data_IF_174252388677
#
_entry.id   IF_174252388677
#
_cell.length_a   1.000
_cell.length_b   1.000
_cell.length_c   1.000
_cell.angle_alpha   90.00
_cell.angle_beta   90.00
_cell.angle_gamma   90.00
#
_symmetry.space_group_name_H-M   'P 1'
#
loop_
_entity.id
_entity.type
_entity.pdbx_description
1 polymer ?
#
# COMPACT_ATOMS: atom_id res chain seq x y z
N UNK A 1 0.97 9.47 25.59
CA UNK A 1 2.04 8.12 24.65
C UNK A 1 1.41 6.84 24.97
N UNK A 2 0.88 6.45 26.30
CA UNK A 2 0.56 4.85 26.76
C UNK A 2 -0.79 4.22 25.85
N UNK A 3 -1.22 4.93 26.40
CA UNK A 3 -2.99 4.99 25.75
C UNK A 3 -2.55 4.39 23.73
N UNK A 4 -2.04 4.52 23.06
CA UNK A 4 -1.78 4.72 21.60
C UNK A 4 -0.81 2.96 21.46
N UNK A 5 -0.19 2.48 22.43
CA UNK A 5 0.58 1.29 22.79
C UNK A 5 -0.43 0.34 23.14
N UNK A 6 -0.75 0.81 23.85
CA UNK A 6 -2.10 -0.17 24.32
C UNK A 6 -3.46 -0.55 23.09
N UNK A 7 -3.42 0.75 22.49
CA UNK A 7 -4.46 0.03 21.14
C UNK A 7 -3.88 -0.34 19.96
N UNK A 8 -2.54 -0.53 19.98
CA UNK A 8 -1.71 -1.37 19.16
C UNK A 8 -1.45 -2.87 19.49
N UNK A 9 -1.54 -3.18 20.55
CA UNK A 9 -0.98 -4.31 21.41
C UNK A 9 -2.60 -5.39 21.57
N UNK A 10 -3.76 -4.41 21.60
CA UNK A 10 -5.35 -4.95 21.38
C UNK A 10 -5.62 -5.49 20.11
N UNK A 11 -5.24 -4.25 19.41
CA UNK A 11 -5.47 -4.62 18.11
C UNK A 11 -4.68 -5.59 16.96
N UNK A 12 -3.39 -6.05 17.44
CA UNK A 12 -2.97 -6.97 17.36
C UNK A 12 -3.14 -8.21 17.87
N UNK A 13 -3.53 -8.16 19.09
CA UNK A 13 -3.89 -9.19 19.59
C UNK A 13 -5.42 -9.81 18.94
N UNK A 14 -6.09 -8.95 18.36
CA UNK A 14 -7.59 -9.58 17.84
C UNK A 14 -7.31 -9.77 16.60
N UNK A 15 -6.26 -9.49 15.99
CA UNK A 15 -5.86 -10.25 14.54
C UNK A 15 -5.48 -11.84 14.47
N UNK A 16 -5.24 -12.11 15.76
CA UNK A 16 -5.01 -13.24 15.96
C UNK A 16 -6.20 -14.37 16.37
N UNK A 17 -7.09 -13.57 16.78
CA UNK A 17 -8.05 -14.35 17.40
C UNK A 17 -9.42 -14.70 16.85
N UNK A 18 -9.49 -13.18 15.85
CA UNK A 18 -10.86 -13.13 15.61
C UNK A 18 -9.93 -11.86 14.03
N UNK A 19 -9.77 -12.64 13.08
CA UNK A 19 -9.37 -11.33 11.58
C UNK A 19 -10.23 -11.40 10.95
N UNK A 20 -11.80 -11.40 11.16
CA UNK A 20 -12.62 -10.89 10.49
C UNK A 20 -12.88 -9.33 10.98
N UNK A 21 -12.96 -9.05 12.73
CA UNK A 21 -13.00 -8.18 13.37
C UNK A 21 -11.86 -7.05 12.82
N UNK A 22 -10.89 -7.24 12.34
CA UNK A 22 -9.81 -6.80 11.61
C UNK A 22 -10.14 -5.90 10.34
N UNK A 23 -10.77 -7.22 9.39
CA UNK A 23 -10.75 -6.94 8.27
C UNK A 23 -12.37 -6.00 8.58
N UNK A 24 -12.95 -6.07 9.06
CA UNK A 24 -14.49 -5.50 9.96
C UNK A 24 -14.14 -3.69 10.03
N UNK A 25 -12.71 -3.52 10.59
CA UNK A 25 -12.51 -2.66 11.09
C UNK A 25 -11.74 -1.75 10.01
N UNK A 26 -11.35 -2.47 8.96
CA UNK A 26 -10.23 -2.11 8.26
C UNK A 26 -11.39 -1.61 7.16
N UNK A 27 -12.19 -2.31 6.68
CA UNK A 27 -13.71 -2.07 5.75
C UNK A 27 -14.04 -1.21 6.07
N UNK A 28 -14.97 -0.83 7.58
CA UNK A 28 -15.12 0.56 8.03
C UNK A 28 -14.53 1.48 7.73
N UNK A 29 -13.23 1.77 8.27
CA UNK A 29 -12.56 3.01 7.41
C UNK A 29 -12.33 3.22 6.18
N UNK A 30 -12.70 2.06 5.27
CA UNK A 30 -12.43 2.05 3.70
C UNK A 30 -14.10 2.13 3.41
N UNK A 31 -14.87 2.56 4.31
CA UNK A 31 -16.13 3.28 3.57
C UNK A 31 -16.26 4.23 2.86
N UNK A 32 -15.29 5.34 2.75
CA UNK A 32 -15.12 6.24 1.94
C UNK A 32 -14.55 5.77 0.69
N UNK A 33 -15.06 4.75 0.01
CA UNK A 33 -14.70 4.10 -1.27
C UNK A 33 -14.34 5.55 -2.48
N UNK A 34 -14.41 6.47 -1.95
CA UNK A 34 -13.90 7.81 -3.32
C UNK A 34 -12.41 8.14 -3.07
N UNK A 35 -11.65 8.93 -3.92
CA UNK A 35 -10.89 9.65 -3.58
C UNK A 35 -10.93 10.84 -2.94
N UNK A 36 -9.62 10.96 -1.53
CA UNK A 36 -10.29 11.79 -0.05
C UNK A 36 -10.65 13.07 -1.09
N UNK A 37 -11.83 13.65 -0.90
CA UNK A 37 -12.53 15.12 -1.36
C UNK A 37 -11.10 16.28 -0.92
N UNK A 38 -10.38 16.09 0.02
CA UNK A 38 -9.35 17.07 0.54
C UNK A 38 -8.33 16.02 0.74
N UNK A 39 -6.94 16.42 0.09
CA UNK A 39 -5.72 15.93 0.20
C UNK A 39 -4.47 17.01 1.26
N UNK A 40 -3.93 16.72 1.83
CA UNK A 40 -2.82 17.38 3.18
C UNK A 40 -1.29 16.71 2.82
N UNK A 41 -0.80 18.27 2.09
CA UNK A 41 0.53 17.41 2.67
C UNK A 41 1.40 17.95 3.96
N UNK A 42 2.71 17.30 3.90
CA UNK A 42 3.50 17.50 5.06
C UNK A 42 3.74 18.80 5.07
N UNK A 43 3.92 19.88 4.07
CA UNK A 43 4.22 21.30 4.30
C UNK A 43 2.78 22.29 4.29
N UNK A 44 1.93 21.61 4.67
CA UNK A 44 0.61 22.19 4.82
C UNK A 44 -0.50 22.47 3.59
N UNK A 45 0.32 22.28 2.42
CA UNK A 45 -0.98 22.77 1.46
C UNK A 45 -1.34 21.57 1.07
N UNK A 46 -3.06 22.06 0.17
CA UNK A 46 -4.37 21.53 0.79
C UNK A 46 -5.05 21.24 -0.75
N UNK A 47 -5.24 20.01 -1.52
CA UNK A 47 -5.59 19.61 -2.38
C UNK A 47 -7.14 19.03 -2.55
N UNK A 48 -8.06 20.14 -3.11
CA UNK A 48 -9.02 20.06 -2.96
C UNK A 48 -9.96 19.50 -4.27
N UNK A 49 -9.45 19.41 -5.18
CA UNK A 49 -9.67 18.74 -6.63
C UNK A 49 -9.44 17.17 -6.91
N UNK A 50 -10.02 16.66 -7.33
CA UNK A 50 -9.65 15.33 -7.91
C UNK A 50 -7.96 15.35 -8.48
N UNK A 51 -8.09 15.68 -9.99
CA UNK A 51 -6.76 15.97 -10.66
C UNK A 51 -5.63 16.74 -9.80
N UNK A 52 -5.91 17.43 -9.12
CA UNK A 52 -4.65 17.62 -8.06
C UNK A 52 -4.32 16.63 -7.14
N UNK A 53 -5.52 16.00 -6.70
CA UNK A 53 -4.88 15.04 -5.67
C UNK A 53 -4.55 13.76 -6.68
N UNK A 54 -5.06 13.72 -7.54
CA UNK A 54 -4.28 12.35 -8.68
C UNK A 54 -2.16 12.95 -8.89
N UNK A 55 -2.32 13.84 -9.24
CA UNK A 55 -0.89 15.08 -9.67
C UNK A 55 0.03 14.67 -8.33
N UNK A 56 -0.54 14.93 -6.90
CA UNK A 56 -0.16 15.18 -5.84
C UNK A 56 0.53 13.72 -5.43
N UNK A 57 -0.70 12.41 -5.83
CA UNK A 57 -0.20 10.85 -5.44
C UNK A 57 0.75 10.43 -6.10
N UNK A 58 1.22 11.28 -7.85
CA UNK A 58 1.82 10.79 -8.78
C UNK A 58 3.31 11.65 -8.53
N UNK A 59 3.32 12.55 -7.80
CA UNK A 59 4.50 13.21 -7.52
C UNK A 59 4.89 12.17 -6.43
N UNK A 60 4.68 12.00 -5.29
CA UNK A 60 4.80 10.74 -4.50
C UNK A 60 5.56 9.97 -4.80
N UNK A 61 4.67 8.88 -5.52
CA UNK A 61 4.88 7.90 -5.77
C UNK A 61 5.87 7.21 -6.69
N UNK A 62 5.74 8.75 -8.40
CA UNK A 62 7.24 8.66 -8.70
C UNK A 62 8.56 8.81 -7.78
N UNK A 63 8.35 9.75 -6.66
CA UNK A 63 9.42 10.18 -6.04
C UNK A 63 9.90 8.58 -5.92
N UNK A 64 9.31 7.91 -4.97
CA UNK A 64 9.62 6.57 -4.13
C UNK A 64 10.48 5.76 -5.54
N UNK A 65 9.67 5.85 -6.52
CA UNK A 65 9.91 4.38 -6.99
C UNK A 65 11.13 5.13 -8.45
N UNK A 66 11.17 6.31 -8.71
CA UNK A 66 12.19 6.37 -9.79
C UNK A 66 13.88 6.24 -9.47
N UNK A 67 13.85 6.29 -7.43
CA UNK A 67 15.81 6.18 -7.05
C UNK A 67 14.98 5.04 -6.56
N UNK A 68 14.73 4.13 -6.84
CA UNK A 68 15.22 2.22 -7.10
C UNK A 68 16.51 2.29 -7.82
N UNK A 69 17.55 2.08 -7.42
CA UNK A 69 18.86 1.63 -7.81
C UNK A 69 18.38 0.29 -8.26
N UNK A 70 18.18 0.20 -9.68
CA UNK A 70 18.20 -1.49 -10.33
C UNK A 70 19.86 -1.89 -9.77
N UNK A 71 19.70 -2.68 -8.46
CA UNK A 71 20.98 -3.09 -7.74
C UNK A 71 21.42 -2.58 -7.37
N UNK A 72 21.56 -2.04 -6.20
CA UNK A 72 22.72 -2.45 -5.28
C UNK A 72 22.38 -3.15 -3.58
N UNK A 73 23.11 -4.17 -4.05
CA UNK A 73 22.89 -4.91 -2.94
C UNK A 73 24.12 -4.00 -1.61
N UNK A 74 23.67 -3.21 -0.82
CA UNK A 74 23.85 -2.80 0.35
C UNK A 74 23.84 -3.89 1.20
N UNK A 75 25.57 -4.28 1.19
CA UNK A 75 25.63 -5.77 2.75
C UNK A 75 25.28 -4.68 3.78
N UNK A 76 24.35 -4.63 4.21
CA UNK A 76 24.05 -4.27 5.76
C UNK A 76 25.44 -5.04 6.32
N UNK A 77 25.67 -4.50 7.88
CA UNK A 77 27.00 -4.88 8.61
C UNK A 77 26.11 -6.35 9.46
N UNK A 78 26.58 -7.22 9.20
CA UNK A 78 25.94 -8.79 9.97
C UNK A 78 26.54 -8.47 11.23
N UNK A 79 25.55 -7.72 12.01
CA UNK A 79 25.73 -8.06 13.46
C UNK A 79 24.33 -7.91 14.44
N UNK A 80 23.69 -9.39 14.21
CA UNK A 80 22.54 -9.58 15.69
C UNK A 80 21.47 -9.47 15.10
N UNK A 81 20.70 -9.86 13.79
CA UNK A 81 19.56 -10.54 13.48
C UNK A 81 19.20 -12.02 13.02
N UNK A 82 19.44 -12.96 13.59
CA UNK A 82 19.32 -14.90 13.43
C UNK A 82 17.28 -14.53 12.95
N UNK A 83 16.81 -13.96 12.17
CA UNK A 83 15.56 -14.51 11.12
C UNK A 83 15.91 -15.31 10.48
N UNK A 84 15.60 -16.56 10.61
CA UNK A 84 15.54 -17.97 10.30
C UNK A 84 14.15 -17.99 9.71
N UNK A 85 13.96 -16.84 8.21
CA UNK A 85 12.97 -17.16 8.02
C UNK A 85 12.91 -16.70 6.31
N UNK A 86 14.14 -17.27 5.61
CA UNK A 86 14.55 -16.81 4.32
C UNK A 86 13.76 -17.50 3.47
N UNK A 87 12.47 -17.27 3.64
CA UNK A 87 11.57 -17.21 2.33
C UNK A 87 11.98 -16.56 1.14
N UNK A 88 12.94 -17.04 0.71
CA UNK A 88 13.62 -15.95 -0.44
C UNK A 88 12.45 -15.75 -1.79
N UNK A 89 11.25 -14.90 -1.55
CA UNK A 89 10.64 -14.38 -2.68
C UNK A 89 11.11 -13.50 -3.79
N UNK A 90 11.63 -14.50 -4.74
CA UNK A 90 11.87 -14.24 -5.91
C UNK A 90 10.94 -12.97 -6.69
N UNK A 91 10.88 -12.12 -6.93
CA UNK A 91 9.73 -11.36 -7.95
C UNK A 91 10.43 -11.37 -8.92
N UNK A 92 10.32 -11.94 -10.13
CA UNK A 92 10.82 -11.51 -11.25
C UNK A 92 10.60 -10.33 -11.68
N UNK A 93 11.53 -9.63 -12.65
CA UNK A 93 11.99 -8.57 -13.08
C UNK A 93 10.76 -8.57 -14.27
N UNK A 94 9.94 -7.41 -14.94
CA UNK A 94 9.09 -7.49 -16.11
C UNK A 94 9.52 -6.12 -16.73
N UNK A 95 9.25 -6.08 -18.29
CA UNK A 95 9.68 -5.20 -19.00
C UNK A 95 8.47 -4.27 -19.09
N UNK A 96 8.65 -3.55 -19.62
CA UNK A 96 7.63 -1.97 -20.10
C UNK A 96 6.31 -2.90 -20.91
N UNK A 97 7.00 -4.05 -22.03
CA UNK A 97 6.12 -5.24 -23.21
C UNK A 97 5.60 -6.01 -21.97
N UNK A 98 5.66 -6.33 -21.10
CA UNK A 98 5.23 -6.70 -20.33
C UNK A 98 3.93 -6.91 -19.53
N UNK A 99 4.28 -5.58 -19.11
CA UNK A 99 3.06 -4.65 -18.38
C UNK A 99 1.92 -3.59 -19.67
N UNK A 100 2.71 -3.79 -20.86
CA UNK A 100 1.61 -3.59 -21.67
C UNK A 100 0.26 -4.62 -22.53
N UNK A 101 1.21 -5.95 -22.33
CA UNK A 101 0.54 -7.25 -22.56
C UNK A 101 0.21 -7.81 -21.78
N UNK A 102 -0.11 -7.27 -20.40
CA UNK A 102 -0.70 -7.75 -19.40
C UNK A 102 -1.93 -6.93 -19.59
N UNK A 103 -2.33 -5.56 -19.67
CA UNK A 103 -2.96 -4.53 -19.53
C UNK A 103 -3.91 -5.13 -20.74
N UNK A 104 -3.64 -5.32 -22.06
CA UNK A 104 -4.37 -5.66 -23.08
C UNK A 104 -4.99 -7.25 -23.14
N UNK A 105 -4.48 -8.08 -21.65
CA UNK A 105 -5.32 -8.80 -21.42
C UNK A 105 -6.16 -9.52 -20.89
N UNK A 106 -6.36 -7.86 -19.42
CA UNK A 106 -7.22 -7.96 -18.57
C UNK A 106 -8.66 -7.49 -19.05
N UNK A 107 -9.90 -8.53 -19.14
CA UNK A 107 -11.17 -8.16 -19.60
C UNK A 107 -11.52 -6.80 -19.41
N UNK A 108 -12.39 -6.14 -20.14
CA UNK A 108 -13.01 -4.83 -19.52
C UNK A 108 -13.79 -5.33 -18.78
N UNK A 109 -14.15 -5.83 -17.37
CA UNK A 109 -15.07 -6.31 -16.34
C UNK A 109 -15.86 -5.03 -16.04
N UNK A 110 -16.91 -4.64 -16.93
CA UNK A 110 -17.73 -3.96 -16.20
C UNK A 110 -18.79 -4.87 -15.22
N UNK A 111 -18.11 -5.03 -14.15
CA UNK A 111 -18.66 -5.79 -12.99
C UNK A 111 -19.13 -4.57 -12.02
N UNK A 112 -20.18 -4.43 -12.07
CA UNK A 112 -21.24 -3.83 -11.21
C UNK A 112 -21.34 -4.64 -10.71
N UNK A 113 -21.16 -5.37 -9.46
CA UNK A 113 -22.10 -6.87 -8.87
C UNK A 113 -23.20 -6.18 -8.38
N UNK A 114 -24.22 -6.97 -8.36
CA UNK A 114 -25.53 -6.86 -8.12
C UNK A 114 -25.62 -6.55 -6.62
N UNK A 115 -26.16 -5.46 -6.10
CA UNK A 115 -26.55 -5.02 -4.36
C UNK A 115 -27.63 -5.98 -4.30
N UNK A 116 -27.47 -7.73 -3.83
CA UNK A 116 -28.69 -8.25 -3.16
C UNK A 116 -27.57 -8.34 -1.62
#
# INVERSE_FOLDING_TARGET
MFLYRNFILKTETQIKSNPKLFWSFIRAKKRESGLPSTLRNEAGDTFTTPSMIVEAFQSVFSSVYTNSPATSTKTLPTSSLQYVNSAFVHIPSFSEADVVQAIAKLKDSITMGDDN
#
